data_IF_242260917040
#
_entry.id   IF_242260917040
#
_cell.length_a   1.000
_cell.length_b   1.000
_cell.length_c   1.000
_cell.angle_alpha   90.00
_cell.angle_beta   90.00
_cell.angle_gamma   90.00
#
_symmetry.space_group_name_H-M   'P 1'
#
loop_
_entity.id
_entity.type
_entity.pdbx_description
1 polymer ?
#
# COMPACT_ATOMS: atom_id res chain seq x y z
N UNK A 1 0.45 26.12 -0.45
CA UNK A 1 0.23 25.39 -1.07
C UNK A 1 1.01 24.84 -2.19
N UNK A 2 1.36 23.58 -2.42
CA UNK A 2 1.67 22.96 -3.71
C UNK A 2 0.84 22.84 -4.91
N UNK A 3 1.45 23.12 -5.97
CA UNK A 3 0.92 22.97 -7.54
C UNK A 3 1.57 22.08 -8.02
N UNK A 4 0.64 21.43 -8.87
CA UNK A 4 1.49 20.38 -9.52
C UNK A 4 0.36 20.58 -10.95
N UNK A 5 1.33 20.13 -12.38
CA UNK A 5 0.80 20.36 -13.76
C UNK A 5 1.37 18.90 -14.68
N UNK A 6 0.62 18.54 -15.18
CA UNK A 6 0.95 17.48 -16.29
C UNK A 6 0.72 18.03 -18.00
N UNK A 7 1.71 17.84 -18.40
CA UNK A 7 2.22 17.82 -19.62
C UNK A 7 2.92 16.80 -20.24
N UNK A 8 3.51 16.28 -21.86
CA UNK A 8 3.99 15.39 -22.37
C UNK A 8 5.50 15.47 -21.84
N UNK A 9 5.56 16.21 -21.25
CA UNK A 9 7.58 15.71 -20.98
C UNK A 9 7.51 15.26 -19.33
N UNK A 10 6.10 15.40 -18.82
CA UNK A 10 5.71 14.37 -17.41
C UNK A 10 5.02 15.50 -16.13
N UNK A 11 4.95 15.00 -14.73
CA UNK A 11 4.30 15.90 -14.38
C UNK A 11 5.29 16.71 -13.09
N UNK A 12 5.14 18.02 -13.36
CA UNK A 12 5.73 18.98 -13.08
C UNK A 12 5.31 19.26 -11.35
N UNK A 13 6.17 19.60 -10.50
CA UNK A 13 5.80 19.59 -9.09
C UNK A 13 6.72 21.15 -8.89
N UNK A 14 5.54 21.96 -8.44
CA UNK A 14 5.49 23.60 -8.74
C UNK A 14 5.47 24.72 -6.83
N UNK A 15 6.35 25.37 -6.90
CA UNK A 15 6.24 25.83 -5.97
C UNK A 15 5.20 27.14 -5.95
N UNK A 16 4.83 28.24 -4.92
CA UNK A 16 3.78 28.60 -4.52
C UNK A 16 3.58 30.31 -5.67
N UNK A 17 4.79 30.55 -6.33
CA UNK A 17 4.94 31.32 -7.29
C UNK A 17 5.29 30.72 -8.88
N UNK A 18 4.49 29.29 -8.86
CA UNK A 18 4.84 28.24 -10.32
C UNK A 18 5.65 28.24 -10.50
N UNK A 19 7.21 27.85 -9.88
CA UNK A 19 8.71 27.98 -10.32
C UNK A 19 8.68 26.06 -10.42
N UNK A 20 9.58 25.38 -11.05
CA UNK A 20 9.31 24.29 -11.04
C UNK A 20 10.20 23.91 -10.46
N UNK A 21 9.96 23.10 -9.45
CA UNK A 21 10.77 22.73 -8.39
C UNK A 21 11.52 21.29 -8.39
N UNK A 22 10.47 20.10 -8.74
CA UNK A 22 10.79 18.72 -9.57
C UNK A 22 9.84 18.48 -10.38
N UNK A 23 10.24 17.59 -11.47
CA UNK A 23 9.82 17.31 -12.57
C UNK A 23 10.06 15.55 -12.73
N UNK A 24 9.00 14.75 -12.62
CA UNK A 24 9.14 13.44 -13.03
C UNK A 24 8.80 13.05 -14.39
N UNK A 25 9.50 12.55 -14.97
CA UNK A 25 9.81 12.35 -16.90
C UNK A 25 8.76 10.89 -16.64
N UNK A 26 8.66 10.40 -17.92
CA UNK A 26 8.33 9.14 -17.68
C UNK A 26 9.21 8.56 -18.78
N UNK A 27 9.62 7.21 -18.22
CA UNK A 27 10.76 6.19 -18.50
C UNK A 27 10.90 6.10 -20.48
N UNK A 28 10.05 6.62 -20.95
CA UNK A 28 9.87 6.41 -22.25
C UNK A 28 8.89 7.63 -22.78
N UNK A 29 9.40 8.47 -23.91
CA UNK A 29 8.78 9.36 -25.03
C UNK A 29 7.34 9.27 -24.91
N UNK A 30 6.19 9.27 -24.75
CA UNK A 30 5.39 8.79 -25.16
C UNK A 30 3.89 10.18 -24.87
N UNK A 31 2.99 10.11 -26.15
CA UNK A 31 2.24 11.03 -26.73
C UNK A 31 1.17 11.38 -25.61
N UNK A 32 0.50 10.78 -25.01
CA UNK A 32 -0.60 10.64 -24.13
C UNK A 32 -0.18 9.63 -22.53
N UNK A 33 0.10 10.56 -21.46
CA UNK A 33 0.77 10.04 -20.24
C UNK A 33 -0.34 10.54 -19.27
N UNK A 34 -0.91 9.85 -18.52
CA UNK A 34 -1.38 10.36 -16.94
C UNK A 34 -1.27 9.64 -15.59
N UNK A 35 -1.80 10.09 -14.85
CA UNK A 35 -1.18 9.50 -13.38
C UNK A 35 -2.72 8.83 -12.98
N UNK A 36 -2.71 7.61 -12.38
CA UNK A 36 -3.19 7.02 -11.41
C UNK A 36 -2.74 6.67 -9.93
N UNK A 37 -3.63 6.48 -9.07
CA UNK A 37 -3.28 6.16 -7.53
C UNK A 37 -3.50 4.42 -7.95
N UNK A 38 -2.39 3.32 -7.45
CA UNK A 38 -3.08 2.27 -7.43
C UNK A 38 -3.76 1.78 -6.11
N UNK A 39 -4.79 0.81 -6.21
CA UNK A 39 -5.02 0.04 -4.98
C UNK A 39 -4.11 -0.49 -3.81
N UNK A 40 -3.10 -0.21 -4.49
CA UNK A 40 -1.96 -0.23 -3.41
C UNK A 40 -1.74 0.49 -2.94
N UNK A 41 -1.78 2.20 -2.86
CA UNK A 41 -1.50 3.22 -2.72
C UNK A 41 -0.65 3.89 -3.36
N UNK A 42 0.19 3.54 -4.70
CA UNK A 42 1.27 4.09 -5.53
C UNK A 42 1.00 4.78 -6.63
N UNK A 43 1.53 5.67 -6.62
CA UNK A 43 1.06 7.05 -7.85
C UNK A 43 2.16 6.37 -8.88
N UNK A 44 1.46 5.81 -10.03
CA UNK A 44 1.62 5.41 -11.16
C UNK A 44 1.77 6.53 -12.11
N UNK A 45 2.68 6.63 -13.24
CA UNK A 45 2.56 7.16 -14.52
C UNK A 45 1.94 6.21 -15.17
N UNK A 46 1.14 6.45 -16.27
CA UNK A 46 1.01 5.08 -17.50
C UNK A 46 0.95 6.37 -18.72
N UNK A 47 1.35 5.20 -19.88
CA UNK A 47 1.31 5.73 -21.02
C UNK A 47 0.56 5.42 -22.16
N UNK A 48 -0.18 5.53 -22.97
CA UNK A 48 -0.84 4.80 -24.59
C UNK A 48 0.18 4.53 -25.11
N UNK A 49 0.11 2.80 -24.71
CA UNK A 49 0.73 1.96 -26.19
C UNK A 49 -0.24 2.14 -27.32
N UNK A 50 0.51 2.40 -28.51
CA UNK A 50 -0.13 2.39 -29.91
C UNK A 50 -0.27 1.22 -30.05
N UNK A 51 0.38 0.06 -30.00
CA UNK A 51 0.44 -1.55 -30.81
C UNK A 51 -0.54 -2.22 -29.60
N UNK A 52 -0.07 -2.19 -28.76
CA UNK A 52 -1.94 -2.92 -28.20
C UNK A 52 -2.46 -2.14 -27.25
N UNK A 53 -3.25 -1.15 -27.72
CA UNK A 53 -4.06 -0.18 -27.31
C UNK A 53 -4.73 -0.32 -25.89
N UNK A 54 -3.22 -0.46 -25.00
CA UNK A 54 -3.14 -0.49 -23.27
C UNK A 54 -2.17 0.17 -23.07
N UNK A 55 -2.69 0.95 -21.63
CA UNK A 55 -1.90 1.59 -20.94
C UNK A 55 -0.73 0.88 -19.91
N UNK A 56 0.92 1.01 -20.07
CA UNK A 56 1.93 0.50 -19.97
C UNK A 56 1.98 1.66 -18.59
N UNK A 57 2.59 1.38 -17.58
CA UNK A 57 3.66 1.82 -16.61
C UNK A 57 5.02 2.46 -17.18
N UNK A 58 5.17 3.78 -16.70
CA UNK A 58 6.06 4.10 -17.27
C UNK A 58 7.13 4.70 -16.13
N UNK A 59 6.20 5.01 -14.95
CA UNK A 59 6.92 5.51 -13.81
C UNK A 59 6.25 4.87 -12.24
N UNK A 60 6.76 4.77 -11.25
CA UNK A 60 6.15 3.78 -10.03
C UNK A 60 6.84 5.26 -8.56
N UNK A 61 5.83 5.73 -8.33
CA UNK A 61 6.69 6.45 -7.28
C UNK A 61 7.58 5.84 -6.07
N UNK A 62 6.74 4.92 -5.68
CA UNK A 62 7.73 3.88 -4.29
C UNK A 62 7.84 2.62 -5.30
N UNK A 63 9.03 2.33 -4.89
CA UNK A 63 9.02 0.47 -4.86
C UNK A 63 8.30 -0.47 -4.08
N UNK A 64 8.07 -1.57 -4.26
CA UNK A 64 6.80 -2.48 -3.69
C UNK A 64 6.86 -2.25 -2.47
N UNK A 65 8.54 -2.06 -1.60
CA UNK A 65 8.82 -2.27 -0.85
C UNK A 65 8.65 -1.16 0.77
N UNK A 66 8.49 -0.11 -0.56
CA UNK A 66 8.33 1.02 0.54
C UNK A 66 6.93 1.73 0.49
N UNK A 67 5.81 0.69 -0.08
CA UNK A 67 4.34 0.69 0.45
C UNK A 67 4.22 0.99 1.36
N UNK A 68 3.26 1.59 2.18
CA UNK A 68 2.61 1.36 3.01
C UNK A 68 1.82 -0.25 3.04
N UNK A 69 2.25 -0.81 4.11
CA UNK A 69 1.72 -2.45 4.39
C UNK A 69 2.24 -3.12 3.47
N UNK A 70 3.08 -2.98 2.44
CA UNK A 70 3.58 -3.78 1.11
C UNK A 70 3.39 -5.24 1.47
N UNK A 71 3.47 -5.81 3.02
CA UNK A 71 3.89 -6.96 3.14
C UNK A 71 2.36 -7.40 4.28
N UNK A 72 1.21 -6.64 3.90
CA UNK A 72 0.54 -6.62 5.19
C UNK A 72 0.89 -6.09 6.70
N UNK A 73 -0.16 -6.23 7.53
CA UNK A 73 0.23 -5.52 9.37
C UNK A 73 1.52 -7.10 10.03
N UNK A 74 1.86 -7.97 9.33
CA UNK A 74 2.30 -8.89 9.74
C UNK A 74 4.10 -9.20 8.98
N UNK A 75 3.91 -8.50 8.01
CA UNK A 75 5.12 -9.09 7.17
C UNK A 75 5.90 -7.69 6.53
N UNK A 76 7.32 -8.47 6.69
CA UNK A 76 8.42 -7.21 6.49
C UNK A 76 8.71 -7.57 5.19
N UNK A 77 9.26 -6.52 4.16
CA UNK A 77 9.87 -6.39 3.36
C UNK A 77 10.88 -6.58 3.14
N UNK A 78 11.66 -7.47 2.26
CA UNK A 78 13.09 -7.40 2.42
C UNK A 78 13.63 -6.82 1.09
N UNK A 79 15.27 -6.06 0.68
CA UNK A 79 15.86 -5.30 -0.17
C UNK A 79 15.15 -6.14 -1.67
N UNK A 80 15.44 -7.50 -1.60
CA UNK A 80 14.74 -8.16 -3.07
C UNK A 80 13.00 -8.06 -3.41
N UNK A 81 12.32 -7.41 -2.83
CA UNK A 81 10.95 -6.87 -2.47
C UNK A 81 10.03 -8.00 -2.34
N UNK A 82 10.65 -8.90 -1.39
CA UNK A 82 9.86 -10.35 -1.10
C UNK A 82 9.31 -10.34 0.22
N UNK A 83 8.34 -10.11 0.71
CA UNK A 83 7.81 -10.69 1.69
C UNK A 83 8.11 -11.65 2.95
N UNK A 84 8.49 -11.58 4.28
CA UNK A 84 8.43 -12.64 5.10
C UNK A 84 7.83 -12.26 6.27
N UNK A 85 7.51 -13.44 6.79
CA UNK A 85 6.94 -13.05 8.16
C UNK A 85 7.59 -12.31 9.15
N UNK A 86 7.46 -11.61 10.10
CA UNK A 86 7.99 -11.36 11.09
C UNK A 86 8.98 -12.08 12.10
N UNK A 87 8.24 -13.43 12.44
CA UNK A 87 9.44 -14.46 12.92
C UNK A 87 10.31 -15.21 12.26
N UNK A 88 10.26 -15.23 10.87
CA UNK A 88 11.59 -15.10 10.30
C UNK A 88 12.54 -13.96 10.49
N UNK A 89 12.91 -13.21 11.06
CA UNK A 89 13.57 -12.05 11.66
C UNK A 89 13.67 -11.60 12.91
N UNK A 90 13.03 -12.98 13.86
CA UNK A 90 13.48 -12.82 14.89
C UNK A 90 12.16 -12.32 15.85
N UNK A 91 11.29 -11.32 14.86
CA UNK A 91 10.41 -10.26 15.60
C UNK A 91 9.34 -11.41 16.00
N UNK A 92 9.33 -11.80 17.45
CA UNK A 92 7.86 -11.85 17.86
C UNK A 92 6.81 -11.27 18.39
N UNK A 93 5.83 -11.36 17.89
CA UNK A 93 4.57 -11.01 18.53
C UNK A 93 4.52 -11.21 19.77
N UNK A 94 3.93 -9.55 20.92
CA UNK A 94 3.92 -10.49 22.08
C UNK A 94 2.74 -11.00 22.05
N UNK A 95 2.65 -12.22 22.63
CA UNK A 95 1.57 -13.31 23.11
C UNK A 95 0.54 -12.58 24.04
N UNK A 96 -0.58 -11.86 23.59
CA UNK A 96 -1.62 -11.47 24.46
C UNK A 96 -1.77 -12.67 25.15
N UNK A 97 -1.30 -13.05 26.32
CA UNK A 97 -1.74 -13.87 27.25
C UNK A 97 -3.41 -13.77 27.18
N UNK A 98 -3.69 -14.85 26.15
CA UNK A 98 -4.89 -14.96 26.66
C UNK A 98 -5.44 -14.96 28.10
N UNK A 99 -6.01 -14.14 29.01
CA UNK A 99 -6.30 -14.92 30.35
C UNK A 99 -6.78 -15.82 29.97
N UNK A 100 -6.80 -16.95 30.77
CA UNK A 100 -7.80 -17.95 31.55
C UNK A 100 -8.44 -17.83 32.33
N UNK A 101 -9.61 -17.13 31.63
CA UNK A 101 -11.03 -16.87 32.13
C UNK A 101 -11.69 -18.90 32.16
N UNK A 102 -10.98 -19.60 33.33
CA UNK A 102 -11.64 -20.48 33.25
C UNK A 102 -13.15 -20.43 34.01
N UNK A 103 -13.31 -20.83 32.82
CA UNK A 103 -15.06 -20.83 33.50
C UNK A 103 -15.25 -22.03 34.66
N UNK A 104 -15.31 -21.52 35.12
CA UNK A 104 -16.28 -22.23 36.41
C UNK A 104 -17.25 -22.95 35.81
N UNK A 105 -17.91 -23.85 35.78
CA UNK A 105 -18.75 -24.67 35.69
C UNK A 105 -19.79 -24.13 36.83
N UNK A 106 -21.01 -23.64 35.90
CA UNK A 106 -21.94 -23.11 37.16
C UNK A 106 -22.83 -24.93 36.60
N UNK A 107 -23.39 -25.17 38.25
CA UNK A 107 -24.18 -26.42 38.31
C UNK A 107 -25.63 -26.08 37.78
N UNK A 108 -25.78 -27.18 37.13
CA UNK A 108 -27.20 -27.09 36.40
C UNK A 108 -28.55 -26.99 37.11
N UNK A 109 -29.60 -26.06 36.88
CA UNK A 109 -30.64 -25.89 36.96
C UNK A 109 -31.39 -27.31 37.44
N UNK A 110 -31.90 -27.65 38.23
CA UNK A 110 -32.72 -28.77 39.00
C UNK A 110 -34.23 -28.19 38.57
N UNK A 111 -34.81 -28.87 37.45
CA UNK A 111 -36.20 -29.23 37.67
C UNK A 111 -36.99 -29.07 38.57
N UNK A 112 -37.37 -28.22 38.93
CA UNK A 112 -38.77 -28.39 40.44
C UNK A 112 -39.96 -27.30 40.12
N UNK A 113 -40.65 -27.50 39.10
CA UNK A 113 -42.38 -27.34 38.75
C UNK A 113 -42.95 -28.18 39.70
N UNK A 114 -43.83 -27.64 40.86
CA UNK A 114 -45.18 -27.88 41.20
C UNK A 114 -45.49 -26.98 41.89
N UNK A 115 -46.36 -25.96 41.92
CA UNK A 115 -47.72 -25.41 42.18
C UNK A 115 -48.09 -24.42 41.68
#
# INVERSE_FOLDING_TARGET
MALAEMDVLGLKLLDSLRRPVAQISPAIEAPVSFLALGDDGNLGMYFSDGHDKKFGPTYEALGFCELPLACGLRGVCSAAGKCGDFSAYGVRPRRRTAAIMSATRRPSPTSTTWR
#
